data_IF_385835784611
#
_entry.id   IF_385835784611
#
_cell.length_a   1.000
_cell.length_b   1.000
_cell.length_c   1.000
_cell.angle_alpha   90.00
_cell.angle_beta   90.00
_cell.angle_gamma   90.00
#
_symmetry.space_group_name_H-M   'P 1'
#
loop_
_entity.id
_entity.type
_entity.pdbx_description
1 polymer ?
#
# COMPACT_ATOMS: atom_id res chain seq x y z
N UNK A 1 4.49 22.83 15.29
CA UNK A 1 3.14 21.96 14.76
C UNK A 1 3.38 21.43 13.36
N UNK A 2 2.98 19.95 12.78
CA UNK A 2 3.45 19.01 11.89
C UNK A 2 2.53 19.72 10.82
N UNK A 3 3.11 20.35 9.51
CA UNK A 3 3.07 20.49 8.35
C UNK A 3 1.94 19.84 7.47
N UNK A 4 0.48 20.08 6.74
CA UNK A 4 -0.24 19.17 6.07
C UNK A 4 0.56 17.84 5.47
N UNK A 5 1.17 18.39 4.29
CA UNK A 5 2.82 17.75 4.01
C UNK A 5 3.04 16.75 4.49
N UNK A 6 3.87 16.56 5.61
CA UNK A 6 4.13 15.76 6.66
C UNK A 6 3.10 14.78 7.46
N UNK A 7 1.86 14.99 7.46
CA UNK A 7 1.30 14.07 7.96
C UNK A 7 0.36 13.38 6.65
N UNK A 8 0.43 13.90 5.41
CA UNK A 8 0.37 13.27 4.33
C UNK A 8 0.75 12.29 4.30
N UNK A 9 2.06 12.32 4.04
CA UNK A 9 3.58 11.60 4.52
C UNK A 9 3.27 10.08 4.96
N UNK A 10 3.08 10.59 6.53
CA UNK A 10 3.20 9.44 7.41
C UNK A 10 1.57 8.37 7.17
N UNK A 11 0.64 8.94 6.90
CA UNK A 11 -0.30 8.36 6.36
C UNK A 11 -0.63 7.58 4.91
N UNK A 12 0.00 8.08 4.49
CA UNK A 12 0.72 7.10 2.62
C UNK A 12 1.33 6.07 3.37
N UNK A 13 2.28 6.61 4.10
CA UNK A 13 3.44 5.76 4.75
C UNK A 13 3.01 4.26 5.47
N UNK A 14 1.73 4.26 6.54
CA UNK A 14 0.71 3.45 7.42
C UNK A 14 0.26 2.86 6.03
N UNK A 15 -0.57 3.74 5.16
CA UNK A 15 -1.45 2.55 4.10
C UNK A 15 -0.96 1.98 3.31
N UNK A 16 0.53 1.93 2.77
CA UNK A 16 1.29 1.14 2.40
C UNK A 16 1.97 0.05 2.98
N UNK A 17 1.90 -0.18 3.89
CA UNK A 17 2.21 -0.84 5.13
C UNK A 17 0.95 -1.48 5.58
N UNK A 18 0.15 -1.41 5.79
CA UNK A 18 -1.28 -1.74 5.41
C UNK A 18 -1.67 -2.77 3.91
N UNK A 19 -1.35 -1.90 3.10
CA UNK A 19 -1.45 -3.19 1.59
C UNK A 19 -0.25 -3.95 1.45
N UNK A 20 0.72 -3.99 2.05
CA UNK A 20 1.90 -5.14 2.17
C UNK A 20 1.22 -6.17 3.50
N UNK A 21 0.96 -5.93 4.10
CA UNK A 21 -0.28 -6.95 5.12
C UNK A 21 -1.25 -7.55 4.46
N UNK A 22 -1.86 -6.83 3.49
CA UNK A 22 -2.69 -7.45 3.09
C UNK A 22 -2.51 -8.28 1.79
N UNK A 23 -1.33 -7.85 0.90
CA UNK A 23 -0.87 -8.85 0.18
C UNK A 23 0.16 -10.08 0.83
N UNK A 24 0.67 -9.95 1.84
CA UNK A 24 1.17 -11.05 2.81
C UNK A 24 0.66 -12.09 2.80
N UNK A 25 -1.28 -11.54 3.29
CA UNK A 25 -2.40 -12.77 3.50
C UNK A 25 -2.50 -13.30 2.56
N UNK A 26 -2.99 -12.41 1.09
CA UNK A 26 -3.94 -13.43 0.21
C UNK A 26 -1.93 -14.37 -0.35
N UNK A 27 -1.03 -13.99 -0.08
CA UNK A 27 0.07 -15.08 -0.74
C UNK A 27 -0.01 -16.45 0.44
N UNK A 28 -0.18 -16.15 1.84
CA UNK A 28 -0.58 -16.98 2.99
C UNK A 28 -1.79 -17.99 2.48
N UNK A 29 -3.12 -17.15 1.97
CA UNK A 29 -4.54 -17.94 1.13
C UNK A 29 -3.94 -18.96 0.07
N UNK A 30 -3.09 -18.08 -1.09
CA UNK A 30 -2.59 -19.10 -1.66
C UNK A 30 -1.89 -20.30 -1.97
N UNK A 31 -1.11 -20.11 -0.70
CA UNK A 31 -0.06 -21.23 -0.43
C UNK A 31 -1.17 -22.48 0.32
N UNK A 32 -1.97 -22.08 1.04
CA UNK A 32 -2.95 -22.89 1.50
C UNK A 32 -3.82 -23.56 0.43
N UNK A 33 -4.52 -22.65 -0.21
CA UNK A 33 -4.79 -23.14 -1.87
C UNK A 33 -4.24 -24.58 -2.32
N UNK A 34 -2.95 -24.40 -2.63
CA UNK A 34 -2.20 -25.09 -3.31
C UNK A 34 -1.81 -26.27 -2.54
N UNK A 35 -1.84 -26.26 -1.47
CA UNK A 35 -1.41 -27.38 -0.17
C UNK A 35 -2.46 -28.11 -0.56
N UNK A 36 -3.81 -27.98 -0.39
CA UNK A 36 -5.20 -28.39 -0.47
C UNK A 36 -5.42 -28.84 -1.85
N UNK A 37 -5.04 -28.16 -2.87
CA UNK A 37 -4.60 -28.96 -4.35
C UNK A 37 -3.89 -29.96 -4.22
N UNK A 38 -2.62 -29.57 -4.17
CA UNK A 38 -1.72 -31.06 -4.08
C UNK A 38 -3.01 -31.96 -3.44
N UNK A 39 -3.05 -32.37 -2.17
CA UNK A 39 -3.86 -32.80 -1.21
C UNK A 39 -4.81 -33.90 -1.87
N UNK A 40 -5.75 -32.73 -2.98
CA UNK A 40 -7.08 -33.39 -3.52
C UNK A 40 -6.24 -34.68 -4.74
N UNK A 41 -5.27 -33.90 -5.48
CA UNK A 41 -4.99 -34.23 -6.32
C UNK A 41 -3.90 -35.80 -5.86
N UNK A 42 -3.32 -36.06 -4.66
CA UNK A 42 -3.14 -37.04 -4.11
C UNK A 42 -3.75 -38.21 -3.63
N UNK A 43 -5.15 -37.71 -3.00
CA UNK A 43 -6.14 -38.35 -2.71
C UNK A 43 -6.99 -39.09 -3.95
N UNK A 44 -7.11 -38.31 -4.80
CA UNK A 44 -8.22 -38.76 -6.43
C UNK A 44 -7.08 -39.90 -7.12
N UNK A 45 -5.43 -39.78 -6.72
CA UNK A 45 -4.44 -40.74 -7.47
C UNK A 45 -4.47 -42.19 -6.62
N UNK A 46 -4.39 -42.13 -5.00
CA UNK A 46 -4.79 -42.90 -4.59
C UNK A 46 -5.79 -43.50 -4.52
N UNK A 47 -6.91 -43.43 -4.51
CA UNK A 47 -8.49 -43.69 -5.03
C UNK A 47 -8.51 -44.29 -6.28
N UNK A 48 -7.91 -43.88 -7.09
CA UNK A 48 -7.61 -44.61 -8.50
C UNK A 48 -6.77 -45.47 -9.01
N UNK A 49 -6.04 -45.46 -8.35
CA UNK A 49 -4.70 -46.84 -7.86
C UNK A 49 -5.62 -48.18 -7.39
N UNK A 50 -6.10 -47.69 -6.57
CA UNK A 50 -7.12 -48.77 -5.65
C UNK A 50 -5.32 -48.98 -4.86
N UNK A 51 -4.73 -48.45 -4.53
CA UNK A 51 -3.40 -48.98 -3.32
C UNK A 51 -4.03 -47.88 -2.40
N UNK A 52 -4.76 -48.08 -1.17
CA UNK A 52 -4.56 -47.05 -0.44
C UNK A 52 -3.26 -46.79 0.54
N UNK A 53 -2.92 -45.86 0.92
CA UNK A 53 -1.96 -46.23 2.13
C UNK A 53 -2.01 -46.91 3.25
N UNK A 54 -1.19 -48.07 3.72
CA UNK A 54 -1.24 -48.58 4.92
C UNK A 54 -2.27 -48.71 5.79
N UNK A 55 -2.80 -49.46 6.39
CA UNK A 55 -4.13 -48.59 7.90
C UNK A 55 -4.94 -47.89 7.42
N UNK A 56 -4.93 -47.39 6.28
CA UNK A 56 -6.26 -46.40 5.33
C UNK A 56 -7.01 -47.09 4.64
N UNK A 57 -8.69 -47.43 4.89
CA UNK A 57 -9.75 -47.41 4.33
C UNK A 57 -9.58 -46.65 3.00
N UNK A 58 -10.83 -47.20 1.96
CA UNK A 58 -11.34 -46.21 0.74
C UNK A 58 -12.08 -45.52 1.03
N UNK A 59 -12.92 -45.70 2.42
CA UNK A 59 -14.16 -44.99 3.06
C UNK A 59 -13.55 -43.65 3.67
N UNK A 60 -12.15 -43.85 4.31
CA UNK A 60 -11.27 -42.59 5.03
C UNK A 60 -10.75 -42.06 3.91
N UNK A 61 -10.66 -42.34 3.04
CA UNK A 61 -10.06 -41.47 1.96
C UNK A 61 -11.05 -40.72 1.24
N UNK A 62 -12.11 -41.28 1.12
CA UNK A 62 -13.52 -40.68 0.64
C UNK A 62 -13.89 -39.09 1.39
N UNK A 63 -14.02 -40.01 2.78
CA UNK A 63 -14.23 -38.54 3.47
C UNK A 63 -13.44 -37.94 4.18
N UNK A 64 -11.63 -37.77 3.83
CA UNK A 64 -10.82 -37.03 3.95
C UNK A 64 -10.68 -36.10 2.58
N UNK A 65 -11.34 -36.57 1.54
CA UNK A 65 -11.34 -36.29 0.15
C UNK A 65 -12.74 -35.28 0.22
N UNK A 66 -13.57 -35.49 0.45
CA UNK A 66 -14.66 -34.25 0.75
C UNK A 66 -14.65 -33.38 2.08
N UNK A 67 -14.21 -33.62 2.96
CA UNK A 67 -13.06 -32.49 3.99
C UNK A 67 -12.25 -31.45 3.25
N UNK A 68 -10.89 -32.52 2.62
CA UNK A 68 -10.04 -31.56 2.16
C UNK A 68 -11.01 -30.37 0.37
N UNK A 69 -12.00 -31.12 0.39
CA UNK A 69 -12.53 -29.90 -1.09
C UNK A 69 -13.58 -29.19 -0.56
N UNK A 70 -14.45 -29.45 0.59
CA UNK A 70 -15.33 -28.52 1.58
C UNK A 70 -14.50 -27.34 1.89
N UNK A 71 -13.06 -28.09 2.39
CA UNK A 71 -11.93 -26.90 3.07
C UNK A 71 -11.30 -25.96 2.28
N UNK A 72 -10.74 -26.67 0.83
CA UNK A 72 -10.34 -25.72 -0.25
C UNK A 72 -11.37 -24.62 -0.95
N UNK A 73 -12.32 -24.77 -1.08
CA UNK A 73 -13.65 -24.22 -1.45
C UNK A 73 -13.64 -22.64 -0.70
N UNK A 74 -13.60 -23.04 0.62
CA UNK A 74 -13.70 -22.28 1.74
C UNK A 74 -12.53 -21.15 1.63
N UNK A 75 -11.12 -21.79 1.30
CA UNK A 75 -9.90 -21.10 1.41
C UNK A 75 -10.23 -19.98 0.42
N UNK A 76 -10.66 -20.92 -1.23
CA UNK A 76 -10.31 -20.36 -2.23
C UNK A 76 -11.71 -18.77 -2.24
N UNK A 77 -12.87 -18.83 -1.83
CA UNK A 77 -13.88 -17.80 -1.50
C UNK A 77 -13.14 -16.56 -0.36
N UNK A 78 -11.97 -17.32 0.45
CA UNK A 78 -11.59 -16.32 1.16
C UNK A 78 -10.76 -15.45 0.58
N UNK A 79 -9.81 -16.70 -0.16
CA UNK A 79 -8.64 -15.80 -1.01
C UNK A 79 -9.26 -14.71 -1.72
N UNK A 80 -10.29 -15.09 -2.58
CA UNK A 80 -11.35 -13.95 -3.48
C UNK A 80 -11.78 -12.73 -2.79
N UNK A 81 -12.48 -13.09 -1.60
CA UNK A 81 -12.84 -11.72 -1.12
C UNK A 81 -11.15 -10.93 -0.38
N UNK A 82 -10.03 -11.28 -0.08
CA UNK A 82 -8.84 -11.17 0.03
C UNK A 82 -7.92 -9.93 -0.95
N UNK A 83 -8.42 -10.57 -2.02
CA UNK A 83 -7.91 -10.19 -3.44
C UNK A 83 -8.75 -8.72 -3.69
N UNK A 84 -9.90 -8.97 -3.59
CA UNK A 84 -10.42 -7.15 -3.37
C UNK A 84 -10.47 -6.44 -2.32
N UNK A 85 -10.10 -6.68 -1.31
CA UNK A 85 -9.58 -6.25 -0.15
C UNK A 85 -8.10 -5.97 -0.85
N UNK A 86 -6.98 -6.27 -1.04
CA UNK A 86 -5.64 -5.92 -1.68
C UNK A 86 -6.22 -5.17 -2.81
N UNK A 87 -7.02 -4.95 -3.67
CA UNK A 87 -7.35 -4.38 -4.63
C UNK A 87 -7.96 -2.71 -4.16
N UNK A 88 -8.57 -2.77 -3.06
CA UNK A 88 -9.31 -1.79 -2.73
C UNK A 88 -8.11 -0.57 -1.77
N UNK A 89 -7.32 -1.62 -1.11
CA UNK A 89 -6.38 -1.07 -0.93
C UNK A 89 -5.11 -0.16 -1.35
N UNK A 90 -4.99 -0.62 -3.00
CA UNK A 90 -4.19 -0.43 -3.61
C UNK A 90 -4.16 1.00 -4.08
N UNK A 91 -5.90 0.59 -4.66
CA UNK A 91 -6.80 2.59 -5.07
C UNK A 91 -6.76 3.11 -3.95
N UNK A 92 -6.64 3.33 -3.00
CA UNK A 92 -5.97 3.92 -1.36
C UNK A 92 -5.11 4.47 -1.37
N UNK A 93 -3.72 3.35 -1.83
CA UNK A 93 -2.75 4.34 -1.74
C UNK A 93 -2.32 5.21 -2.92
N UNK A 94 -2.66 4.82 -4.04
CA UNK A 94 -2.89 5.73 -5.12
C UNK A 94 -3.08 7.20 -4.95
N UNK A 95 -4.86 6.87 -4.65
CA UNK A 95 -5.50 8.18 -4.09
C UNK A 95 -4.38 8.93 -3.00
N UNK A 96 -4.45 8.65 -2.43
CA UNK A 96 -3.51 8.98 -1.07
C UNK A 96 -2.34 9.42 -1.52
N UNK A 97 -1.17 8.94 -2.22
CA UNK A 97 -0.26 9.74 -2.86
C UNK A 97 -0.43 10.52 -3.79
N UNK A 98 -1.56 10.86 -4.44
CA UNK A 98 -1.27 12.16 -5.17
C UNK A 98 -2.03 13.41 -4.22
N UNK A 99 -2.54 12.83 -3.63
CA UNK A 99 -3.11 14.04 -2.35
C UNK A 99 -1.84 14.30 -1.45
N UNK A 100 -0.98 13.37 -1.76
CA UNK A 100 0.05 13.80 -0.59
C UNK A 100 1.58 14.94 -1.39
N UNK A 101 1.50 14.26 -3.10
CA UNK A 101 2.23 14.59 -3.94
C UNK A 101 2.03 16.48 -3.87
N UNK A 102 0.41 16.80 -4.55
CA UNK A 102 -0.17 18.25 -4.47
C UNK A 102 0.09 19.02 -3.04
N UNK A 103 -0.08 18.31 -2.00
CA UNK A 103 0.04 19.58 -0.21
C UNK A 103 1.85 19.22 -0.35
N UNK A 104 2.88 18.47 -0.69
CA UNK A 104 4.17 18.61 -0.75
C UNK A 104 4.70 19.80 -1.55
N UNK A 105 4.01 19.54 -3.20
CA UNK A 105 4.40 21.00 -3.91
C UNK A 105 4.05 22.57 -3.61
N UNK A 106 2.54 22.08 -2.69
CA UNK A 106 2.11 23.47 -2.15
C UNK A 106 3.04 24.20 -1.19
N UNK A 107 3.56 23.04 -0.14
CA UNK A 107 4.18 23.27 0.88
C UNK A 107 5.36 24.18 0.71
N UNK A 108 6.15 23.47 -0.65
CA UNK A 108 7.88 24.31 -1.28
C UNK A 108 7.36 25.47 -2.04
N UNK A 109 6.10 25.55 -2.94
CA UNK A 109 5.30 27.21 -3.36
C UNK A 109 5.16 27.58 -2.00
N UNK A 110 4.92 27.60 -1.29
CA UNK A 110 4.89 28.34 0.41
C UNK A 110 6.08 28.76 0.99
N UNK A 111 6.85 28.20 1.02
CA UNK A 111 8.04 28.24 1.23
C UNK A 111 9.17 29.26 0.25
N UNK A 112 9.17 28.81 -1.04
CA UNK A 112 9.59 29.75 -1.95
C UNK A 112 8.92 31.26 -1.71
N UNK A 113 7.41 31.51 -2.08
CA UNK A 113 7.04 32.80 -1.43
C UNK A 113 7.70 33.60 0.06
N UNK A 114 7.11 32.75 0.73
CA UNK A 114 8.32 33.38 2.27
C UNK A 114 9.36 33.40 2.21
N UNK A 115 10.49 33.07 1.10
CA UNK A 115 12.06 33.29 1.06
C UNK A 115 12.13 34.82 0.18
N UNK A 116 11.36 34.32 -0.70
CA UNK A 116 11.11 35.57 -1.94
C UNK A 116 10.78 36.74 -0.88
N UNK A 117 9.94 37.23 -0.11
CA UNK A 117 9.22 38.02 1.05
C UNK A 117 9.88 38.55 1.81
N UNK A 118 11.00 37.70 2.47
CA UNK A 118 12.11 38.32 3.35
C UNK A 118 13.21 38.63 2.23
N UNK A 119 13.62 38.24 1.37
CA UNK A 119 14.58 38.92 0.57
C UNK A 119 14.22 40.40 0.17
N UNK A 120 12.76 40.51 -0.25
CA UNK A 120 12.36 41.83 -0.43
C UNK A 120 12.36 42.97 0.57
N UNK A 121 11.89 42.64 2.01
CA UNK A 121 12.05 43.11 2.88
C UNK A 121 12.88 43.40 3.32
N UNK A 122 13.99 42.41 3.47
CA UNK A 122 15.51 43.16 3.39
C UNK A 122 16.25 43.69 2.81
N UNK A 123 15.85 43.94 1.48
CA UNK A 123 16.22 44.69 0.33
C UNK A 123 15.35 45.94 0.25
N UNK A 124 14.36 46.16 0.93
CA UNK A 124 13.28 47.34 1.43
C UNK A 124 14.08 48.08 2.27
N UNK A 125 14.15 47.78 3.35
CA UNK A 125 15.14 48.12 4.84
C UNK A 125 16.32 48.58 4.42
N UNK A 126 17.05 47.70 3.82
CA UNK A 126 18.36 48.44 3.11
C UNK A 126 18.41 49.97 2.27
N UNK A 127 17.25 49.47 1.30
CA UNK A 127 17.28 50.91 0.74
C UNK A 127 16.69 52.01 1.77
N UNK A 128 15.84 51.67 2.63
CA UNK A 128 15.20 53.03 3.64
C UNK A 128 16.76 53.20 4.60
N UNK A 129 17.61 52.33 4.55
CA UNK A 129 19.29 53.09 5.27
C UNK A 129 20.15 53.34 4.19
N UNK A 130 19.96 53.50 3.50
CA UNK A 130 20.57 54.23 2.02
C UNK A 130 20.31 55.34 1.60
N UNK A 131 20.79 56.34 2.21
CA UNK A 131 20.28 57.89 1.68
C UNK A 131 20.41 57.90 -0.01
N UNK A 132 19.30 58.59 -0.63
CA UNK A 132 19.58 58.55 -2.35
C UNK A 132 20.50 59.63 -2.01
N UNK A 133 21.46 59.03 -3.05
CA UNK A 133 22.58 60.01 -3.50
C UNK A 133 21.98 61.74 -4.13
N UNK A 134 22.12 62.40 -3.91
CA UNK A 134 21.35 64.24 -4.39
C UNK A 134 22.13 63.92 -5.20
N UNK A 135 21.20 64.22 -6.46
CA UNK A 135 21.60 64.12 -8.01
C UNK A 135 21.72 65.67 -7.83
N UNK A 136 23.42 65.96 -7.99
CA UNK A 136 23.68 67.31 -8.17
C UNK A 136 23.79 68.03 -9.40
N UNK A 137 22.70 68.37 -10.02
CA UNK A 137 22.67 68.95 -11.13
C UNK A 137 23.19 70.20 -10.93
N UNK A 138 24.56 70.62 -11.84
CA UNK A 138 24.80 72.21 -11.91
C UNK A 138 24.38 72.42 -13.40
N UNK A 139 23.72 73.86 -13.00
CA UNK A 139 23.60 74.88 -13.93
C UNK A 139 22.88 75.79 -12.87
#
# INVERSE_FOLDING_TARGET
MTSRADKLGRIVSLVKLQLRLSEWQLAHLRQQEQTMQDEQVWLVGTLNEGKPPAGSSSDSLARRLNRTTVGARAVQERAAMQLDKVRSENRRVKQLEEVAKVALAEKLRDAEKRSLAEMTETHAAVRDLTPRPASRNKT
#
